data_IF_596702178654
#
_entry.id   IF_596702178654
#
_cell.length_a   1.000
_cell.length_b   1.000
_cell.length_c   1.000
_cell.angle_alpha   90.00
_cell.angle_beta   90.00
_cell.angle_gamma   90.00
#
_symmetry.space_group_name_H-M   'P 1'
#
loop_
_entity.id
_entity.type
_entity.pdbx_description
1 polymer ?
#
# COMPACT_ATOMS: atom_id res chain seq x y z
N UNK A 1 22.49 -12.00 59.37
CA UNK A 1 22.17 -10.91 58.58
C UNK A 1 21.61 -11.38 56.88
N UNK A 2 20.22 -10.98 56.89
CA UNK A 2 19.77 -11.67 55.23
C UNK A 2 20.67 -10.63 54.44
N UNK A 3 21.02 -10.35 53.17
CA UNK A 3 21.77 -9.73 52.04
C UNK A 3 20.54 -10.35 51.35
N UNK A 4 19.68 -9.62 50.78
CA UNK A 4 18.71 -9.79 49.62
C UNK A 4 19.37 -8.80 48.17
N UNK A 5 19.57 -9.70 47.21
CA UNK A 5 20.55 -9.25 46.36
C UNK A 5 18.79 -8.55 45.33
N UNK A 6 18.87 -8.03 45.15
CA UNK A 6 17.61 -6.90 44.42
C UNK A 6 18.30 -7.31 42.31
N UNK A 7 18.26 -8.37 42.29
CA UNK A 7 18.68 -8.33 40.63
C UNK A 7 17.32 -7.61 39.83
N UNK A 8 17.91 -6.27 39.30
CA UNK A 8 17.16 -5.70 38.35
C UNK A 8 17.04 -6.13 37.16
N UNK A 9 16.41 -7.38 37.01
CA UNK A 9 16.05 -8.31 35.65
C UNK A 9 16.15 -6.79 34.62
N UNK A 10 16.88 -5.86 33.94
CA UNK A 10 16.63 -5.52 32.85
C UNK A 10 15.88 -6.22 31.94
N UNK A 11 14.61 -6.76 31.22
CA UNK A 11 13.94 -7.06 30.56
C UNK A 11 13.75 -6.17 29.44
N UNK A 12 14.90 -6.62 28.57
CA UNK A 12 15.08 -6.04 27.08
C UNK A 12 13.97 -6.32 26.39
N UNK A 13 12.98 -5.57 26.61
CA UNK A 13 11.64 -5.89 25.39
C UNK A 13 12.20 -5.00 23.94
N UNK A 14 13.13 -6.68 23.54
CA UNK A 14 12.77 -6.03 22.05
C UNK A 14 11.64 -5.62 21.20
N UNK A 15 11.99 -4.53 20.73
CA UNK A 15 11.28 -3.40 20.49
C UNK A 15 11.16 -3.60 19.25
N UNK A 16 10.03 -4.52 18.78
CA UNK A 16 9.96 -5.56 17.48
C UNK A 16 9.36 -4.11 16.56
N UNK A 17 10.07 -3.41 15.75
CA UNK A 17 10.09 -2.26 14.59
C UNK A 17 9.07 -3.18 14.11
N UNK A 18 7.69 -2.65 14.19
CA UNK A 18 6.63 -3.33 13.07
C UNK A 18 6.64 -2.48 12.21
N UNK A 19 6.57 -2.90 10.83
CA UNK A 19 7.04 -2.16 9.83
C UNK A 19 5.22 -2.44 9.19
N UNK A 20 5.09 -1.27 9.10
CA UNK A 20 3.53 -0.85 7.88
C UNK A 20 3.43 -1.91 6.39
N UNK A 21 2.56 -1.83 5.64
CA UNK A 21 2.43 -2.62 4.24
C UNK A 21 1.14 -1.77 4.10
N UNK A 22 0.92 -1.25 3.25
CA UNK A 22 -0.02 -0.58 2.53
C UNK A 22 0.23 -0.21 1.26
N UNK A 23 -0.82 -0.11 0.21
CA UNK A 23 -0.83 0.22 -1.04
C UNK A 23 -2.25 0.91 -1.65
N UNK A 24 -2.03 1.81 -2.42
CA UNK A 24 -2.69 2.60 -3.02
C UNK A 24 -3.63 1.58 -4.60
N UNK A 25 -4.83 1.42 -4.34
CA UNK A 25 -5.50 0.62 -5.11
C UNK A 25 -6.42 0.94 -6.14
N UNK A 26 -6.90 2.23 -6.17
CA UNK A 26 -8.14 3.33 -6.63
C UNK A 26 -7.66 4.77 -6.52
N UNK A 27 -6.91 5.56 -7.14
CA UNK A 27 -6.84 5.25 -8.43
C UNK A 27 -5.28 4.04 -8.46
N UNK A 28 -5.10 3.43 -9.06
CA UNK A 28 -3.73 2.66 -9.08
C UNK A 28 -2.94 3.36 -8.95
N UNK A 29 -1.94 2.64 -8.04
CA UNK A 29 -0.39 3.59 -8.09
C UNK A 29 0.56 2.82 -8.94
N UNK A 30 1.54 3.14 -9.22
CA UNK A 30 2.39 3.12 -10.64
C UNK A 30 3.02 1.84 -9.91
N UNK A 31 3.23 1.34 -8.42
CA UNK A 31 3.63 -0.08 -7.59
C UNK A 31 2.75 -0.99 -7.76
N UNK A 32 1.48 -0.65 -8.34
CA UNK A 32 0.63 -1.69 -7.84
C UNK A 32 -0.35 -2.09 -9.40
N UNK A 33 -0.37 -0.90 -10.16
CA UNK A 33 -0.90 -1.12 -11.97
C UNK A 33 -0.80 -2.33 -12.29
N UNK A 34 0.41 -3.70 -11.99
CA UNK A 34 0.37 -4.85 -12.64
C UNK A 34 -0.78 -5.65 -12.11
N UNK A 35 -1.59 -4.97 -11.07
CA UNK A 35 -2.21 -6.06 -10.50
C UNK A 35 -3.70 -5.62 -10.83
N UNK A 36 -3.39 -4.39 -11.75
CA UNK A 36 -4.92 -4.47 -12.61
C UNK A 36 -5.04 -4.59 -14.44
N UNK A 37 -3.36 -5.51 -14.50
CA UNK A 37 -3.12 -6.03 -16.08
C UNK A 37 -2.25 -4.89 -16.67
N UNK A 38 -2.46 -3.23 -16.06
CA UNK A 38 -1.53 -2.59 -17.26
C UNK A 38 -0.32 -3.40 -17.11
N UNK A 39 0.79 -2.72 -18.21
CA UNK A 39 2.12 -3.51 -19.03
C UNK A 39 3.26 -2.55 -17.81
N UNK A 40 2.95 -2.38 -16.63
CA UNK A 40 3.50 -2.75 -15.70
C UNK A 40 4.62 -2.96 -15.35
N UNK A 41 5.69 -3.51 -14.83
CA UNK A 41 6.89 -4.40 -14.60
C UNK A 41 6.31 -4.71 -12.89
N UNK A 42 6.29 -6.30 -12.59
CA UNK A 42 5.72 -6.43 -11.66
C UNK A 42 6.45 -6.11 -10.36
N UNK A 43 5.73 -5.49 -9.09
CA UNK A 43 6.47 -5.44 -8.06
C UNK A 43 5.56 -5.91 -7.29
N UNK A 44 6.32 -6.81 -6.45
CA UNK A 44 4.98 -8.08 -5.49
C UNK A 44 5.41 -7.53 -4.20
N UNK A 45 6.54 -6.43 -3.79
CA UNK A 45 6.36 -6.26 -2.61
C UNK A 45 6.02 -4.18 -3.00
N UNK A 46 4.82 -4.28 -3.52
CA UNK A 46 4.16 -3.18 -4.09
C UNK A 46 3.19 -2.51 -2.69
N UNK A 47 3.59 -2.78 -1.84
CA UNK A 47 2.78 -2.21 -0.17
C UNK A 47 3.91 -1.90 0.55
N UNK A 48 5.26 -1.74 0.27
CA UNK A 48 6.80 -1.42 0.89
C UNK A 48 7.02 -0.13 0.44
N UNK A 49 6.28 0.51 -0.32
CA UNK A 49 7.09 2.20 -0.41
C UNK A 49 7.07 2.84 0.58
N UNK A 50 7.62 2.18 1.34
CA UNK A 50 7.83 2.53 3.10
C UNK A 50 8.72 3.93 3.18
N UNK A 51 9.69 4.48 2.34
CA UNK A 51 10.56 5.38 2.70
C UNK A 51 12.02 4.48 2.62
N UNK A 52 12.08 3.22 2.91
CA UNK A 52 13.57 2.32 3.15
C UNK A 52 13.10 2.19 4.63
N UNK A 53 12.27 2.18 5.16
CA UNK A 53 11.69 2.33 6.39
C UNK A 53 12.30 3.06 7.37
N UNK A 54 11.91 2.97 8.57
CA UNK A 54 12.20 3.62 9.59
C UNK A 54 13.42 4.45 10.37
N UNK A 55 14.28 3.52 9.85
CA UNK A 55 15.96 3.99 10.34
C UNK A 55 16.69 4.22 9.34
N UNK A 56 16.18 3.97 8.05
CA UNK A 56 16.45 4.94 7.05
C UNK A 56 16.29 5.97 6.91
N UNK A 57 14.68 6.41 6.85
CA UNK A 57 14.11 7.31 6.60
C UNK A 57 14.81 8.81 7.48
N UNK A 58 14.25 8.19 8.77
CA UNK A 58 14.82 9.41 10.21
C UNK A 58 16.24 9.19 10.30
N UNK A 59 17.10 8.26 10.72
CA UNK A 59 18.64 8.32 11.02
C UNK A 59 19.16 8.64 9.42
N UNK A 60 19.07 7.96 9.02
CA UNK A 60 19.87 8.19 7.57
C UNK A 60 19.76 9.17 6.39
N UNK A 61 18.33 9.31 6.62
CA UNK A 61 17.73 10.56 5.64
C UNK A 61 17.08 12.10 6.32
N UNK A 62 17.51 11.36 7.21
CA UNK A 62 17.09 12.73 8.44
C UNK A 62 15.77 13.16 7.85
N UNK A 63 14.42 12.26 8.23
CA UNK A 63 13.31 12.44 7.79
C UNK A 63 12.54 12.16 6.24
N UNK A 64 13.92 12.19 5.16
CA UNK A 64 13.60 12.72 4.21
C UNK A 64 13.08 11.36 3.06
N UNK A 65 12.20 11.30 2.70
CA UNK A 65 11.64 10.57 1.45
C UNK A 65 11.40 10.67 0.17
N UNK A 66 11.56 9.83 -0.83
CA UNK A 66 11.18 10.28 -2.69
C UNK A 66 9.93 10.35 -2.72
N UNK A 67 9.34 11.16 -3.48
CA UNK A 67 8.02 12.05 -3.72
C UNK A 67 6.95 10.68 -3.96
N UNK A 68 7.47 9.24 -4.32
CA UNK A 68 6.54 8.50 -4.95
C UNK A 68 7.00 7.16 -3.63
N UNK A 69 7.68 7.37 -2.33
CA UNK A 69 7.92 6.25 -1.48
C UNK A 69 9.12 5.60 -1.43
N UNK A 70 9.89 5.76 -2.56
CA UNK A 70 11.25 4.97 -2.52
C UNK A 70 11.90 5.70 -1.63
N UNK A 71 13.11 4.95 -1.44
CA UNK A 71 14.18 5.35 -0.58
C UNK A 71 14.54 7.07 -1.27
N UNK A 72 14.74 7.87 -0.18
CA UNK A 72 15.40 9.15 -0.38
C UNK A 72 16.91 9.04 -1.37
N UNK A 73 17.78 8.36 -0.93
CA UNK A 73 18.94 7.51 -0.92
C UNK A 73 19.46 7.03 -2.27
N UNK A 74 18.57 6.52 -2.78
CA UNK A 74 18.40 6.37 -4.51
C UNK A 74 19.10 7.41 -5.34
N UNK A 75 19.88 6.84 -6.47
CA UNK A 75 19.74 7.50 -7.51
C UNK A 75 18.78 8.23 -8.00
N UNK A 76 19.03 9.26 -8.94
CA UNK A 76 17.56 9.62 -10.04
C UNK A 76 17.67 9.50 -11.30
N UNK A 77 16.72 8.31 -11.86
CA UNK A 77 15.04 8.57 -11.38
C UNK A 77 15.36 7.30 -10.32
N UNK A 78 14.76 7.63 -9.23
CA UNK A 78 14.02 6.90 -8.11
C UNK A 78 13.02 5.96 -8.87
N UNK A 79 13.29 4.36 -8.65
CA UNK A 79 12.09 3.33 -8.99
C UNK A 79 10.55 3.72 -9.90
N UNK A 80 9.90 4.88 -8.80
CA UNK A 80 8.23 4.99 -8.65
C UNK A 80 8.35 6.46 -9.57
N UNK A 81 9.57 7.18 -9.45
CA UNK A 81 9.76 8.64 -9.84
C UNK A 81 9.87 8.53 -11.58
N UNK A 82 9.69 9.46 -12.06
CA UNK A 82 9.52 10.05 -13.68
C UNK A 82 10.94 9.41 -14.06
N UNK A 83 10.90 8.82 -14.91
CA UNK A 83 11.75 7.78 -15.48
C UNK A 83 12.64 6.61 -15.34
N UNK A 84 11.84 6.71 -13.99
CA UNK A 84 12.26 5.56 -13.22
C UNK A 84 11.17 4.13 -14.03
N UNK A 85 11.64 3.13 -13.30
CA UNK A 85 10.93 1.59 -13.99
C UNK A 85 9.25 1.58 -13.78
N UNK A 86 9.18 2.09 -12.88
CA UNK A 86 7.09 2.01 -12.37
C UNK A 86 6.46 3.16 -13.13
N UNK A 87 7.12 4.44 -13.21
CA UNK A 87 6.47 5.25 -13.98
C UNK A 87 6.77 5.64 -15.13
N UNK A 88 5.80 4.91 -15.46
CA UNK A 88 5.22 4.47 -17.41
C UNK A 88 4.88 6.41 -18.31
N UNK A 89 4.27 7.07 -17.07
CA UNK A 89 3.52 8.03 -17.25
C UNK A 89 1.97 7.75 -18.24
N UNK A 90 1.38 6.56 -17.42
CA UNK A 90 0.38 5.75 -18.16
C UNK A 90 -0.96 6.74 -17.07
N UNK A 91 -2.11 6.96 -17.76
CA UNK A 91 -2.82 7.48 -17.30
C UNK A 91 -3.80 5.97 -16.40
N UNK A 92 -3.97 6.05 -15.12
CA UNK A 92 -4.85 5.15 -15.18
C UNK A 92 -6.21 5.48 -14.34
N UNK A 93 -6.45 7.02 -14.52
CA UNK A 93 -8.37 7.42 -14.26
C UNK A 93 -8.27 8.22 -14.74
N UNK A 94 -9.92 8.68 -15.32
CA UNK A 94 -9.86 10.32 -15.85
C UNK A 94 -10.83 10.58 -15.09
N UNK A 95 -11.26 11.91 -15.01
CA UNK A 95 -11.34 12.51 -13.51
C UNK A 95 -12.05 13.94 -14.59
N UNK A 96 -13.38 14.51 -13.85
CA UNK A 96 -13.64 15.80 -13.89
C UNK A 96 -13.55 16.47 -12.76
N UNK A 97 -12.90 17.97 -13.29
CA UNK A 97 -12.84 18.88 -12.32
C UNK A 97 -13.85 18.80 -11.39
N UNK A 98 -13.42 19.35 -9.94
CA UNK A 98 -14.71 19.62 -8.47
C UNK A 98 -15.04 18.27 -8.51
N UNK A 99 -14.72 16.75 -9.20
CA UNK A 99 -15.70 15.72 -8.92
C UNK A 99 -14.83 15.15 -7.42
N UNK A 100 -16.09 14.64 -6.95
CA UNK A 100 -15.56 13.77 -5.77
C UNK A 100 -15.52 12.32 -6.24
N UNK A 101 -13.97 11.73 -5.70
CA UNK A 101 -13.25 10.47 -6.05
C UNK A 101 -13.63 9.68 -5.37
N UNK A 102 -13.80 8.12 -6.05
CA UNK A 102 -13.34 7.23 -4.84
C UNK A 102 -12.14 6.61 -4.85
N UNK A 103 -11.89 6.19 -3.96
CA UNK A 103 -10.11 5.80 -3.14
C UNK A 103 -10.26 4.25 -2.48
N UNK A 104 -9.75 3.70 -2.75
CA UNK A 104 -9.08 2.17 -2.21
C UNK A 104 -8.23 2.09 -1.84
N UNK A 105 -7.66 1.62 -0.33
CA UNK A 105 -6.31 1.37 0.27
C UNK A 105 -6.42 0.40 0.42
N UNK A 106 -5.21 -0.56 0.21
CA UNK A 106 -5.46 -1.75 0.82
C UNK A 106 -4.41 -1.89 1.68
N UNK A 107 -4.16 -2.56 3.30
CA UNK A 107 -3.70 -2.29 4.04
C UNK A 107 -3.19 -3.61 4.15
N UNK A 108 -2.30 -4.53 3.71
CA UNK A 108 -1.75 -5.71 4.00
C UNK A 108 -1.37 -5.98 5.69
N UNK A 109 -1.22 -5.40 6.01
CA UNK A 109 -0.83 -4.94 7.63
C UNK A 109 -1.13 -3.76 8.30
N UNK A 110 -2.05 -3.67 8.94
CA UNK A 110 -2.66 -1.97 9.59
C UNK A 110 -2.22 -1.55 10.95
N UNK A 111 -1.17 -0.50 10.77
CA UNK A 111 -0.87 0.04 12.14
C UNK A 111 -1.46 1.39 12.75
N UNK A 112 -3.02 1.30 12.12
CA UNK A 112 -3.27 2.69 12.25
C UNK A 112 -2.93 4.07 11.97
N UNK A 113 -3.01 4.94 11.95
CA UNK A 113 -2.81 6.54 12.15
C UNK A 113 -3.66 7.22 11.39
N UNK A 114 -3.23 7.72 9.72
CA UNK A 114 -4.00 8.13 8.68
C UNK A 114 -3.35 8.25 7.51
N UNK A 115 -4.55 8.31 6.57
CA UNK A 115 -4.25 8.66 5.44
C UNK A 115 -4.23 10.25 4.83
N UNK A 116 -3.31 10.50 4.40
CA UNK A 116 -3.26 11.91 3.47
C UNK A 116 -3.33 11.73 1.90
N UNK A 117 -3.74 12.87 0.84
CA UNK A 117 -3.98 12.74 -0.28
C UNK A 117 -3.81 14.44 -0.80
N UNK A 118 -2.73 14.40 -1.66
CA UNK A 118 -2.10 15.54 -2.39
C UNK A 118 -2.11 14.88 -4.38
N UNK A 119 -2.14 16.46 -4.36
CA UNK A 119 -2.06 16.08 -6.24
C UNK A 119 -1.81 17.58 -6.92
N UNK A 120 -0.75 17.24 -8.03
CA UNK A 120 0.16 17.82 -8.54
C UNK A 120 -0.23 18.20 -10.14
N UNK A 121 -0.92 19.06 -10.62
CA UNK A 121 -0.82 19.13 -12.08
C UNK A 121 0.20 18.96 -12.61
N UNK A 122 0.85 18.24 -13.04
CA UNK A 122 2.40 17.97 -13.50
C UNK A 122 2.37 18.04 -15.05
N UNK A 123 1.76 17.50 -15.53
CA UNK A 123 1.52 17.90 -17.33
C UNK A 123 2.66 17.33 -18.40
N UNK A 124 3.54 16.71 -17.30
CA UNK A 124 4.95 16.14 -18.40
C UNK A 124 5.05 14.86 -17.87
N UNK A 125 5.02 13.90 -18.18
CA UNK A 125 5.37 12.51 -17.23
C UNK A 125 6.97 12.32 -17.49
N UNK A 126 7.75 13.19 -18.02
CA UNK A 126 8.95 13.43 -18.37
C UNK A 126 9.76 13.85 -17.29
N UNK A 127 9.19 14.63 -16.07
CA UNK A 127 9.51 15.37 -15.41
C UNK A 127 9.05 14.68 -13.86
N UNK A 128 9.25 14.81 -12.88
CA UNK A 128 9.05 14.04 -11.32
C UNK A 128 8.00 15.53 -10.71
N UNK A 129 7.09 15.11 -10.18
CA UNK A 129 6.31 16.30 -9.26
C UNK A 129 7.38 16.52 -7.96
N UNK A 130 6.76 17.42 -7.57
CA UNK A 130 7.76 18.09 -6.66
C UNK A 130 6.82 18.15 -5.51
N UNK A 131 7.43 17.81 -4.34
CA UNK A 131 6.70 18.00 -2.95
C UNK A 131 6.10 19.31 -2.86
N UNK A 132 6.86 20.46 -3.14
CA UNK A 132 6.30 21.47 -3.47
C UNK A 132 4.82 21.95 -3.91
N UNK A 133 5.09 21.19 -5.42
CA UNK A 133 3.88 21.41 -5.70
C UNK A 133 2.33 20.35 -5.62
N UNK A 134 3.02 19.14 -4.65
CA UNK A 134 1.82 18.31 -4.38
C UNK A 134 0.99 19.01 -2.96
N UNK A 135 1.64 19.70 -2.35
CA UNK A 135 1.64 20.61 -1.26
C UNK A 135 0.52 21.62 -1.10
N UNK A 136 0.67 22.06 -2.21
CA UNK A 136 -0.63 23.10 -2.79
C UNK A 136 -1.97 22.73 -3.41
N UNK A 137 -2.04 21.54 -3.60
CA UNK A 137 -3.53 21.24 -3.79
C UNK A 137 -3.65 19.68 -3.05
N UNK A 138 -3.97 20.21 -1.70
CA UNK A 138 -4.06 18.80 -0.65
C UNK A 138 -5.68 18.59 -1.12
N UNK A 139 -5.97 16.80 -1.00
CA UNK A 139 -7.64 16.49 -1.41
C UNK A 139 -8.19 16.31 0.18
N UNK A 140 -9.62 16.49 -0.01
CA UNK A 140 -9.79 16.73 1.52
C UNK A 140 -11.41 15.34 1.34
N UNK A 141 -11.27 14.78 2.51
CA UNK A 141 -12.23 13.61 2.93
C UNK A 141 -13.81 14.29 2.68
N UNK A 142 -14.48 13.46 1.56
CA UNK A 142 -15.78 14.06 1.39
C UNK A 142 -16.49 14.01 3.08
N UNK A 143 -17.48 14.55 2.90
CA UNK A 143 -17.97 15.28 4.51
C UNK A 143 -17.17 15.53 5.55
N UNK A 144 -15.43 16.12 5.32
CA UNK A 144 -14.77 16.54 6.26
C UNK A 144 -13.91 18.26 5.51
N UNK A 145 -13.81 19.04 6.16
CA UNK A 145 -12.99 19.94 5.69
C UNK A 145 -11.59 19.63 6.39
N UNK A 146 -11.20 18.16 6.78
CA UNK A 146 -9.73 17.79 6.90
C UNK A 146 -9.11 16.63 5.57
N UNK A 147 -8.24 16.87 5.45
CA UNK A 147 -7.12 16.34 4.70
C UNK A 147 -6.78 14.78 4.83
N UNK A 148 -7.09 14.43 6.30
CA UNK A 148 -6.77 13.77 7.10
C UNK A 148 -7.96 12.67 6.90
N UNK A 149 -7.77 11.05 6.71
CA UNK A 149 -8.50 10.11 7.23
C UNK A 149 -8.00 9.34 7.96
N UNK A 150 -8.44 9.09 8.79
CA UNK A 150 -8.49 8.77 10.87
C UNK A 150 -8.83 7.15 10.22
N UNK A 151 -7.71 6.50 10.38
CA UNK A 151 -8.05 4.92 10.24
C UNK A 151 -8.83 4.16 11.53
N UNK A 152 -9.96 3.81 11.56
CA UNK A 152 -10.79 3.47 12.60
C UNK A 152 -10.28 2.35 13.68
N UNK A 153 -10.33 2.80 15.09
CA UNK A 153 -9.42 2.14 15.74
C UNK A 153 -9.69 0.31 15.96
N UNK A 154 -11.18 -0.09 15.17
CA UNK A 154 -11.77 -1.00 15.29
C UNK A 154 -11.47 -1.91 14.50
N UNK A 155 -10.67 -1.40 13.72
CA UNK A 155 -10.24 -2.32 12.14
C UNK A 155 -9.19 -3.51 12.49
N UNK A 156 -9.35 -4.29 11.28
CA UNK A 156 -8.79 -5.68 11.09
C UNK A 156 -7.13 -5.55 11.07
N UNK A 157 -6.04 -6.44 11.38
CA UNK A 157 -4.68 -6.50 10.81
C UNK A 157 -4.39 -6.10 9.12
N UNK A 158 -5.75 -7.19 8.88
CA UNK A 158 -5.41 -6.85 6.95
C UNK A 158 -7.08 -5.94 6.55
N UNK A 159 -6.81 -4.98 5.97
CA UNK A 159 -8.21 -4.33 5.83
C UNK A 159 -8.15 -3.24 3.99
N UNK A 160 -9.50 -3.46 3.67
CA UNK A 160 -9.22 -2.10 3.04
C UNK A 160 -10.24 -1.24 3.08
N UNK A 161 -9.79 0.01 3.08
CA UNK A 161 -10.10 1.20 3.19
C UNK A 161 -10.79 1.97 1.99
N UNK A 162 -11.82 2.15 2.32
CA UNK A 162 -13.09 2.66 0.89
C UNK A 162 -13.35 3.89 1.58
N UNK A 163 -13.06 5.08 0.71
CA UNK A 163 -13.19 6.70 1.29
C UNK A 163 -13.21 7.51 0.23
N UNK A 164 -13.86 8.57 0.34
CA UNK A 164 -14.08 9.45 -1.11
C UNK A 164 -13.45 10.84 -0.63
N UNK A 165 -12.57 11.22 -1.41
CA UNK A 165 -12.01 12.88 -1.98
C UNK A 165 -12.46 13.61 -2.75
N UNK A 166 -12.03 14.88 -2.58
CA UNK A 166 -12.69 16.07 -3.32
C UNK A 166 -11.24 16.86 -4.15
N UNK A 167 -11.82 16.37 -5.38
CA UNK A 167 -10.57 17.08 -6.44
C UNK A 167 -10.78 18.72 -6.91
N UNK A 168 -9.65 19.72 -6.69
CA UNK A 168 -10.00 20.67 -6.92
C UNK A 168 -10.74 21.67 -7.81
N UNK A 169 -11.82 22.02 -7.77
CA UNK A 169 -12.81 22.80 -8.67
C UNK A 169 -12.34 23.38 -9.80
N UNK A 170 -11.08 24.00 -9.77
CA UNK A 170 -10.69 24.88 -10.82
C UNK A 170 -9.33 24.27 -11.32
N UNK A 171 -9.01 22.64 -11.37
CA UNK A 171 -7.46 22.44 -11.79
C UNK A 171 -8.22 21.40 -12.74
N UNK A 172 -7.28 21.68 -13.68
CA UNK A 172 -7.04 20.39 -14.53
C UNK A 172 -5.85 19.99 -15.26
N UNK A 173 -5.77 19.07 -15.75
CA UNK A 173 -4.13 18.31 -16.06
C UNK A 173 -4.20 17.05 -17.09
N UNK A 174 -3.72 17.07 -18.41
CA UNK A 174 -3.51 15.91 -19.37
C UNK A 174 -2.89 14.77 -18.28
N UNK A 175 -2.20 15.25 -17.27
CA UNK A 175 -1.28 14.20 -16.45
C UNK A 175 -1.04 14.92 -15.00
N UNK A 176 -1.60 14.35 -13.89
CA UNK A 176 -1.80 14.81 -12.97
C UNK A 176 -0.80 13.90 -11.94
N UNK A 177 0.11 14.25 -10.71
CA UNK A 177 0.47 12.94 -9.63
C UNK A 177 -0.52 13.38 -8.98
N UNK A 178 -1.49 12.20 -8.45
CA UNK A 178 -1.98 11.85 -7.42
C UNK A 178 -0.99 11.12 -6.36
N UNK A 179 -0.67 11.72 -5.26
CA UNK A 179 0.28 11.18 -3.89
C UNK A 179 -0.72 10.61 -2.71
N UNK A 180 -0.29 9.39 -2.57
CA UNK A 180 -1.46 9.28 -1.07
C UNK A 180 -0.05 8.88 -0.19
N UNK A 181 -0.49 9.67 1.06
CA UNK A 181 0.65 9.35 2.04
C UNK A 181 -0.02 8.59 3.27
N UNK A 182 0.36 7.42 3.82
CA UNK A 182 -0.08 6.88 5.24
C UNK A 182 0.98 6.94 6.00
N UNK A 183 0.43 7.96 7.65
CA UNK A 183 1.51 8.17 8.43
C UNK A 183 1.00 6.62 9.44
N UNK A 184 2.29 6.01 9.96
CA UNK A 184 1.33 5.06 10.66
C UNK A 184 1.36 5.52 12.56
N UNK A 185 0.48 4.30 13.15
CA UNK A 185 -0.12 5.30 14.49
C UNK A 185 0.44 4.40 15.61
N UNK A 186 1.32 3.30 15.02
CA UNK A 186 1.78 2.59 16.14
C UNK A 186 3.02 2.98 16.68
N UNK A 187 3.70 3.66 16.69
CA UNK A 187 5.29 4.31 16.64
C UNK A 187 4.99 4.62 18.39
N UNK A 188 6.25 4.36 19.00
CA UNK A 188 6.27 4.78 19.86
C UNK A 188 7.15 6.03 20.12
N UNK A 189 7.02 7.53 20.56
CA UNK A 189 7.85 8.29 20.80
C UNK A 189 7.65 9.81 21.46
N UNK A 190 8.19 10.81 21.69
CA UNK A 190 7.94 11.85 22.29
C UNK A 190 6.86 13.12 21.72
N UNK A 191 5.82 12.84 22.21
CA UNK A 191 4.43 13.68 22.14
C UNK A 191 4.95 15.30 22.13
N UNK A 192 4.33 16.42 21.91
CA UNK A 192 4.56 17.86 22.27
C UNK A 192 4.92 18.29 23.28
N UNK A 193 3.45 17.66 24.42
CA UNK A 193 3.71 18.04 25.66
C UNK A 193 4.91 18.06 26.43
N UNK A 194 6.06 17.01 26.15
CA UNK A 194 7.25 16.63 26.07
C UNK A 194 6.75 15.11 27.10
N UNK A 195 5.28 14.60 26.95
CA UNK A 195 5.61 12.90 27.55
C UNK A 195 5.93 12.16 26.49
N UNK A 196 5.73 10.58 26.58
CA UNK A 196 6.12 9.76 25.85
C UNK A 196 4.85 8.72 25.74
N UNK A 197 4.48 8.30 24.11
CA UNK A 197 3.49 7.26 24.11
C UNK A 197 3.63 6.84 23.08
N UNK A 198 3.01 6.21 22.44
CA UNK A 198 2.32 5.31 20.91
C UNK A 198 1.60 6.13 20.20
N UNK A 199 1.94 6.60 18.92
CA UNK A 199 1.02 7.23 18.26
C UNK A 199 1.94 9.06 18.26
N UNK A 200 3.15 9.38 19.11
CA UNK A 200 3.77 10.24 19.32
C UNK A 200 5.59 10.20 18.76
N UNK A 201 5.86 11.02 18.00
CA UNK A 201 6.96 11.46 17.42
C UNK A 201 6.81 11.06 16.20
N UNK A 202 8.11 10.26 15.41
CA UNK A 202 7.87 10.35 14.03
C UNK A 202 7.40 9.14 13.41
N UNK A 203 6.32 9.30 12.77
CA UNK A 203 5.67 8.12 11.72
C UNK A 203 6.38 7.21 10.73
N UNK A 204 6.19 5.94 10.68
CA UNK A 204 6.56 5.15 9.47
C UNK A 204 5.76 5.50 8.41
N UNK A 205 6.97 6.22 7.07
CA UNK A 205 5.78 6.37 6.08
C UNK A 205 5.67 5.92 5.25
N UNK A 206 4.68 5.90 4.21
CA UNK A 206 4.07 5.06 3.09
C UNK A 206 3.77 6.01 1.70
N UNK A 207 4.23 5.92 0.75
CA UNK A 207 4.01 6.98 -0.33
C UNK A 207 3.87 6.08 -1.89
N UNK A 208 2.53 6.38 -2.37
CA UNK A 208 2.46 6.02 -3.29
C UNK A 208 1.86 7.14 -4.37
N UNK A 209 2.24 7.01 -5.65
CA UNK A 209 1.87 7.97 -6.81
C UNK A 209 0.72 7.42 -7.69
N UNK A 210 -0.15 7.92 -8.03
CA UNK A 210 -0.71 7.43 -9.71
C UNK A 210 -0.69 8.66 -9.98
N UNK A 211 -0.66 8.57 -11.80
CA UNK A 211 -0.90 9.47 -12.75
C UNK A 211 -2.48 9.34 -13.09
N UNK A 212 -2.88 10.71 -13.11
CA UNK A 212 -4.42 10.39 -13.33
C UNK A 212 -4.93 11.85 -14.10
N UNK A 213 -5.79 12.07 -14.89
CA UNK A 213 -5.90 12.99 -16.00
C UNK A 213 -7.55 13.52 -15.18
N UNK A 214 -7.42 15.04 -15.26
CA UNK A 214 -8.42 15.69 -14.98
C UNK A 214 -8.91 16.88 -16.44
N UNK A 215 -10.16 16.55 -16.77
CA UNK A 215 -10.83 17.14 -17.58
C UNK A 215 -12.05 18.42 -17.33
N UNK A 216 -12.45 19.40 -18.43
CA UNK A 216 -13.38 19.95 -17.70
C UNK A 216 -15.21 19.49 -17.81
N UNK A 217 -15.64 19.37 -16.95
CA UNK A 217 -17.13 18.95 -17.34
C UNK A 217 -17.99 19.12 -18.50
N UNK A 218 -17.34 20.01 -19.30
CA UNK A 218 -17.88 20.76 -20.32
C UNK A 218 -17.98 19.74 -21.69
N UNK A 219 -17.14 18.22 -21.39
CA UNK A 219 -17.32 17.12 -22.28
C UNK A 219 -18.24 16.30 -21.79
N UNK A 220 -19.41 16.15 -22.80
CA UNK A 220 -20.05 15.50 -22.02
C UNK A 220 -20.20 13.78 -22.42
N UNK A 221 -19.09 13.35 -21.45
CA UNK A 221 -19.15 12.07 -21.42
C UNK A 221 -20.12 11.36 -20.93
N UNK A 222 -21.05 10.13 -21.25
CA UNK A 222 -21.71 9.66 -20.77
C UNK A 222 -21.73 9.21 -18.90
N UNK A 223 -23.06 8.07 -18.66
CA UNK A 223 -22.83 7.70 -17.40
C UNK A 223 -21.75 6.89 -17.17
N UNK A 224 -21.49 7.27 -16.14
CA UNK A 224 -20.45 6.27 -15.36
C UNK A 224 -20.11 4.49 -15.74
N UNK A 225 -21.09 3.96 -15.92
CA UNK A 225 -20.91 2.26 -16.57
C UNK A 225 -20.19 2.40 -17.98
N UNK A 226 -20.10 3.17 -18.76
CA UNK A 226 -19.14 3.05 -20.12
C UNK A 226 -17.99 3.62 -20.07
N UNK A 227 -17.55 4.41 -18.52
CA UNK A 227 -15.93 4.84 -18.45
C UNK A 227 -15.32 4.09 -17.56
N UNK A 228 -15.46 2.94 -16.81
CA UNK A 228 -14.81 1.43 -16.70
C UNK A 228 -14.38 1.05 -17.90
N UNK A 229 -14.78 1.00 -18.45
CA UNK A 229 -14.14 -0.39 -19.91
C UNK A 229 -12.83 0.61 -20.69
N UNK A 230 -13.53 2.13 -20.37
CA UNK A 230 -12.69 2.98 -21.48
C UNK A 230 -11.44 3.57 -20.51
N UNK A 231 -11.44 3.20 -19.22
CA UNK A 231 -10.61 3.56 -17.93
C UNK A 231 -8.86 2.98 -18.61
N UNK A 232 -9.35 1.17 -18.60
CA UNK A 232 -8.23 0.69 -18.64
C UNK A 232 -8.03 -0.67 -19.96
N UNK A 233 -7.60 -0.50 -20.66
CA UNK A 233 -8.05 -1.35 -22.14
C UNK A 233 -7.67 -2.78 -22.15
N UNK A 234 -6.32 -2.99 -20.47
CA UNK A 234 -5.91 -4.40 -20.58
C UNK A 234 -6.74 -5.17 -19.21
N UNK A 235 -7.87 -4.29 -18.79
CA UNK A 235 -8.71 -4.86 -17.60
C UNK A 235 -9.15 -5.81 -17.84
N UNK A 236 -9.02 -7.28 -17.52
CA UNK A 236 -10.19 -8.47 -17.89
C UNK A 236 -11.24 -8.46 -16.96
N UNK A 237 -11.89 -9.33 -17.27
CA UNK A 237 -13.36 -9.10 -16.51
C UNK A 237 -13.83 -10.68 -16.42
N UNK A 238 -14.15 -11.13 -14.48
CA UNK A 238 -15.09 -12.40 -15.18
C UNK A 238 -16.40 -12.14 -14.41
N UNK A 239 -17.35 -13.20 -15.30
CA UNK A 239 -18.65 -13.59 -15.60
C UNK A 239 -18.81 -14.39 -14.04
N UNK A 240 -19.60 -13.84 -13.69
CA UNK A 240 -20.06 -15.53 -12.53
C UNK A 240 -21.32 -16.11 -13.35
N UNK A 241 -20.98 -17.45 -13.83
CA UNK A 241 -21.52 -18.50 -14.78
C UNK A 241 -23.09 -18.68 -14.02
N UNK A 242 -23.13 -18.85 -12.37
CA UNK A 242 -24.22 -18.36 -11.78
C UNK A 242 -25.00 -17.43 -11.51
N UNK A 243 -24.05 -16.26 -11.54
CA UNK A 243 -25.06 -14.71 -11.54
C UNK A 243 -24.24 -14.19 -13.12
N UNK A 244 -24.89 -14.28 -14.39
CA UNK A 244 -24.33 -13.92 -15.70
C UNK A 244 -24.57 -12.43 -15.45
N UNK A 245 -25.13 -11.71 -14.75
CA UNK A 245 -25.30 -10.29 -14.82
C UNK A 245 -24.41 -9.15 -14.15
N UNK A 246 -23.49 -10.33 -13.16
CA UNK A 246 -22.28 -9.93 -12.29
C UNK A 246 -21.05 -10.04 -13.29
N UNK A 247 -20.55 -8.76 -13.97
CA UNK A 247 -19.73 -8.84 -14.21
C UNK A 247 -18.24 -8.17 -13.26
N UNK A 248 -17.06 -8.55 -12.69
CA UNK A 248 -16.44 -8.13 -11.67
C UNK A 248 -15.18 -8.19 -12.50
N UNK A 249 -14.48 -6.76 -12.00
CA UNK A 249 -12.89 -6.66 -12.67
C UNK A 249 -11.73 -7.60 -11.82
N UNK A 250 -10.97 -8.17 -12.93
CA UNK A 250 -10.23 -9.13 -12.26
C UNK A 250 -8.89 -8.18 -11.76
N UNK A 251 -8.53 -8.26 -10.65
CA UNK A 251 -7.66 -7.36 -9.79
C UNK A 251 -6.83 -8.74 -9.03
N UNK A 252 -5.40 -8.49 -8.89
CA UNK A 252 -4.66 -9.64 -8.34
C UNK A 252 -4.09 -8.82 -7.41
N UNK A 253 -5.18 -9.58 -5.67
CA UNK A 253 -4.97 -9.14 -4.43
C UNK A 253 -3.88 -9.65 -3.63
N UNK A 254 -3.31 -11.27 -4.29
CA UNK A 254 -2.64 -11.66 -3.56
C UNK A 254 -1.25 -11.18 -3.62
N UNK A 255 -0.72 -11.39 -2.01
CA UNK A 255 0.73 -10.51 -2.24
C UNK A 255 1.89 -11.38 -2.33
N UNK A 256 1.57 -13.25 -1.63
CA UNK A 256 2.11 -14.18 -1.63
C UNK A 256 1.32 -15.33 -1.80
N UNK A 257 2.12 -16.36 -2.98
CA UNK A 257 1.72 -17.42 -3.39
C UNK A 257 2.97 -18.63 -2.85
N UNK A 258 2.45 -19.69 -2.49
CA UNK A 258 3.49 -20.56 -2.19
C UNK A 258 2.41 -22.27 -2.67
N UNK A 259 3.62 -23.15 -2.30
CA UNK A 259 3.21 -24.42 -2.96
C UNK A 259 2.75 -25.22 -1.80
N UNK A 260 1.59 -25.92 -1.71
CA UNK A 260 1.04 -26.69 -0.88
C UNK A 260 1.59 -27.70 -0.27
N UNK A 261 1.22 -27.83 0.88
CA UNK A 261 2.23 -29.51 2.07
C UNK A 261 2.63 -30.35 1.27
N UNK A 262 1.53 -30.96 -0.15
CA UNK A 262 1.46 -31.93 -0.84
C UNK A 262 2.96 -31.46 -2.11
N UNK A 263 3.42 -30.50 -2.28
CA UNK A 263 4.06 -30.29 -3.34
C UNK A 263 5.23 -29.28 -2.79
N UNK A 264 5.09 -28.73 -1.27
CA UNK A 264 6.64 -27.63 -0.82
C UNK A 264 8.11 -28.83 -0.85
N UNK A 265 8.31 -30.16 -1.37
CA UNK A 265 9.35 -30.41 -1.56
C UNK A 265 10.08 -30.09 -2.92
N UNK A 266 9.02 -29.87 -3.81
CA UNK A 266 9.93 -29.59 -5.47
C UNK A 266 10.66 -28.55 -5.31
N UNK A 267 11.81 -28.37 -5.66
CA UNK A 267 12.90 -27.43 -5.53
C UNK A 267 12.31 -26.14 -7.26
N UNK A 268 12.06 -25.29 -6.33
CA UNK A 268 11.89 -23.87 -7.26
C UNK A 268 9.82 -23.46 -7.60
N UNK A 269 9.22 -24.31 -6.51
CA UNK A 269 7.49 -24.69 -6.82
C UNK A 269 6.98 -23.39 -6.10
N UNK A 270 8.11 -22.77 -5.08
CA UNK A 270 7.23 -21.10 -4.55
C UNK A 270 7.11 -20.38 -5.38
N UNK A 271 8.18 -20.23 -6.04
CA UNK A 271 8.70 -19.39 -7.22
C UNK A 271 7.78 -19.21 -8.12
N UNK A 272 7.41 -20.78 -8.69
CA UNK A 272 6.48 -20.83 -9.83
C UNK A 272 4.94 -20.51 -9.44
N UNK A 273 4.88 -21.12 -7.75
CA UNK A 273 3.09 -20.26 -7.32
C UNK A 273 3.40 -18.94 -7.63
N UNK A 274 4.45 -18.01 -7.08
CA UNK A 274 4.07 -16.68 -6.58
C UNK A 274 4.33 -15.89 -8.52
N UNK A 275 5.25 -16.82 -9.24
CA UNK A 275 5.19 -15.90 -10.40
C UNK A 275 3.55 -16.23 -11.32
N UNK A 276 2.95 -17.91 -11.23
CA UNK A 276 1.76 -18.20 -12.12
C UNK A 276 0.42 -17.97 -11.14
N UNK A 277 0.46 -17.44 -9.61
CA UNK A 277 -0.53 -17.49 -9.46
C UNK A 277 -0.65 -15.92 -9.53
N UNK A 278 0.19 -15.33 -9.37
CA UNK A 278 0.18 -12.95 -9.27
C UNK A 278 0.32 -12.60 -10.97
N UNK A 279 0.73 -13.80 -12.30
CA UNK A 279 0.48 -13.20 -13.44
C UNK A 279 -0.95 -12.99 -13.78
N UNK A 280 -0.90 -12.28 -14.27
CA UNK A 280 -2.23 -11.67 -15.29
C UNK A 280 -2.85 -11.77 -16.98
N UNK A 281 -3.36 -13.01 -16.79
CA UNK A 281 -4.05 -13.76 -15.81
C UNK A 281 -3.70 -14.75 -15.05
N UNK A 282 -4.24 -14.65 -13.82
CA UNK A 282 -3.62 -15.84 -13.00
C UNK A 282 -3.73 -17.60 -13.64
N UNK A 283 -2.69 -18.23 -13.51
CA UNK A 283 -2.60 -19.55 -13.59
C UNK A 283 -2.28 -20.12 -11.78
N UNK A 284 -3.48 -20.25 -11.02
CA UNK A 284 -3.28 -20.81 -9.69
C UNK A 284 -3.81 -21.72 -9.19
N UNK A 285 -3.27 -23.15 -9.66
CA UNK A 285 -4.54 -24.34 -9.29
C UNK A 285 -4.11 -24.61 -7.53
N UNK A 286 -5.48 -24.87 -7.24
CA UNK A 286 -5.11 -24.70 -5.93
C UNK A 286 -5.19 -26.38 -5.23
N UNK A 287 -4.72 -27.12 -6.14
CA UNK A 287 -3.68 -28.49 -5.21
C UNK A 287 -2.21 -28.10 -5.64
N UNK A 288 -2.09 -27.40 -6.11
CA UNK A 288 -0.20 -26.75 -5.90
C UNK A 288 -0.18 -26.13 -5.26
N UNK A 289 -0.73 -24.71 -5.45
CA UNK A 289 -0.48 -23.46 -4.55
C UNK A 289 -1.55 -22.93 -3.99
N UNK A 290 -1.05 -22.24 -2.61
CA UNK A 290 -1.86 -21.67 -1.76
C UNK A 290 -1.63 -20.14 -1.25
N UNK A 291 -2.27 -19.25 -1.75
CA UNK A 291 -2.10 -17.45 -1.42
C UNK A 291 -2.76 -17.15 0.09
N UNK A 292 -1.88 -17.00 0.91
CA UNK A 292 -1.67 -16.85 2.84
C UNK A 292 -2.82 -15.17 2.42
N UNK A 293 -3.70 -15.07 2.82
CA UNK A 293 -3.71 -13.69 3.29
C UNK A 293 -4.24 -13.20 4.58
N UNK A 294 -4.02 -13.88 5.49
CA UNK A 294 -3.80 -13.77 7.08
C UNK A 294 -2.53 -14.90 7.37
N UNK A 295 -2.03 -14.32 8.84
CA UNK A 295 -1.00 -14.91 9.43
C UNK A 295 -1.73 -14.40 11.18
N UNK A 296 -1.45 -15.54 12.28
CA UNK A 296 -1.84 -15.83 13.15
C UNK A 296 -0.10 -15.73 14.08
N UNK A 297 -0.08 -15.78 15.22
CA UNK A 297 1.37 -15.94 16.00
C UNK A 297 0.66 -17.15 16.67
N UNK A 298 1.72 -18.19 16.74
CA UNK A 298 1.56 -19.41 17.46
C UNK A 298 2.68 -19.46 18.17
N UNK A 299 2.59 -20.39 19.21
CA UNK A 299 3.59 -21.09 19.85
C UNK A 299 3.97 -19.71 20.88
N UNK A 300 5.12 -19.53 20.95
CA UNK A 300 5.46 -18.36 22.24
C UNK A 300 5.64 -17.04 21.78
N UNK A 301 4.85 -16.53 21.10
CA UNK A 301 3.94 -15.45 20.31
C UNK A 301 2.33 -15.62 20.38
N UNK A 302 2.11 -16.35 20.38
CA UNK A 302 0.56 -16.96 20.81
C UNK A 302 -0.50 -15.54 21.75
N UNK A 303 -1.61 -15.13 21.29
CA UNK A 303 -1.75 -14.41 22.43
C UNK A 303 -0.93 -12.42 22.78
N UNK A 304 -0.09 -12.51 22.31
CA UNK A 304 0.49 -11.31 22.66
C UNK A 304 0.48 -10.27 21.85
N UNK A 305 0.24 -9.33 22.29
CA UNK A 305 -0.19 -7.86 21.26
C UNK A 305 0.76 -7.25 20.65
N UNK A 306 0.21 -7.47 18.77
CA UNK A 306 0.72 -7.34 18.06
C UNK A 306 1.38 -7.95 16.97
N UNK A 307 1.59 -9.12 17.99
CA UNK A 307 2.35 -10.25 17.38
C UNK A 307 1.77 -10.97 16.30
N UNK A 308 0.49 -11.08 15.64
CA UNK A 308 -0.22 -11.49 14.27
C UNK A 308 0.44 -10.76 13.82
N UNK A 309 0.13 -8.80 13.52
CA UNK A 309 0.21 -8.09 13.19
C UNK A 309 1.70 -8.40 12.68
N UNK A 310 2.82 -8.52 13.51
CA UNK A 310 4.55 -9.08 13.35
C UNK A 310 4.61 -9.94 12.52
N UNK A 311 3.55 -11.09 12.88
CA UNK A 311 3.27 -12.28 11.38
C UNK A 311 2.88 -12.36 10.15
N UNK A 312 1.99 -11.39 9.82
CA UNK A 312 1.76 -10.45 8.76
C UNK A 312 2.79 -10.28 7.67
N UNK A 313 3.65 -9.06 8.53
CA UNK A 313 4.88 -8.43 8.27
C UNK A 313 5.85 -9.54 8.12
N UNK A 314 5.97 -10.63 8.57
CA UNK A 314 7.00 -11.50 7.94
C UNK A 314 6.47 -11.92 7.34
N UNK A 315 5.49 -12.97 7.20
CA UNK A 315 5.23 -13.63 6.26
C UNK A 315 4.64 -13.52 4.93
N UNK A 316 4.11 -12.34 4.93
CA UNK A 316 2.63 -11.73 3.86
C UNK A 316 3.76 -10.85 2.86
N UNK A 317 5.24 -11.75 2.49
CA UNK A 317 6.01 -10.56 2.22
C UNK A 317 7.04 -11.83 0.84
N UNK A 318 7.49 -11.11 -0.17
CA UNK A 318 7.91 -11.69 -0.85
C UNK A 318 9.79 -11.60 -1.37
N UNK A 319 10.65 -12.03 -0.95
CA UNK A 319 10.88 -13.87 -0.39
C UNK A 319 9.70 -14.05 0.92
N UNK A 320 9.05 -14.60 1.25
CA UNK A 320 8.79 -15.11 2.69
C UNK A 320 10.40 -14.91 3.35
N UNK A 321 9.89 -14.56 5.22
CA UNK A 321 10.78 -14.38 6.18
C UNK A 321 9.52 -15.16 7.14
N UNK A 322 8.94 -16.04 6.98
CA UNK A 322 8.07 -16.55 7.91
C UNK A 322 8.66 -17.88 8.90
N UNK A 323 8.90 -17.53 10.32
CA UNK A 323 9.24 -18.45 10.98
C UNK A 323 8.45 -19.32 11.19
N UNK A 324 8.05 -20.29 11.22
CA UNK A 324 7.43 -21.74 11.00
C UNK A 324 6.81 -22.36 12.26
N UNK A 325 7.94 -22.13 13.63
CA UNK A 325 7.43 -22.19 14.93
C UNK A 325 6.25 -21.17 15.85
N UNK A 326 6.59 -19.86 14.82
CA UNK A 326 6.11 -18.50 15.60
C UNK A 326 5.05 -17.64 14.91
N UNK A 327 4.71 -18.19 13.50
CA UNK A 327 3.63 -17.79 12.71
C UNK A 327 3.25 -19.09 11.50
N UNK A 328 1.88 -19.10 11.45
CA UNK A 328 1.00 -19.69 10.78
C UNK A 328 0.20 -18.72 10.11
N UNK A 329 0.29 -19.25 8.42
CA UNK A 329 -0.85 -18.83 7.20
C UNK A 329 -1.66 -19.09 6.75
N UNK A 330 -2.80 -18.98 6.42
CA UNK A 330 -3.81 -19.30 5.75
C UNK A 330 -4.40 -18.79 4.87
#
# INVERSE_FOLDING_TARGET
MIGSLIGFTLALLQMARVSGHGRLMDPPARNSMWRFGFPNPVNYNDNELFCGGYAVQYQQNRGRCGVCGDRYDFDDPRPHEAGGQYAKGIITRHYTMGQTIDVEVELTANHWGRFEMFLCPNNNPRYEATQSCLDRFPLFVKGSRDVRFLIPGNTKKKEIFRYKVRLPPYLTCNQCVLQWTYYTGNMWGRCPNGTEAVGCGDPETFRNCADISITTSTVGLPPQIASQIDENPFLLFFRDILSPQRVLPLIIRATLCLATPAYSTIPGIDEWCQINCLRYPPNCPPEVCFCPNECDAIGELEGKPGADIWCQDQCIIYPPKCPPNKCRCY
#
